data_IF_731803592188
#
_entry.id   IF_731803592188
#
_cell.length_a   1.000
_cell.length_b   1.000
_cell.length_c   1.000
_cell.angle_alpha   90.00
_cell.angle_beta   90.00
_cell.angle_gamma   90.00
#
_symmetry.space_group_name_H-M   'P 1'
#
loop_
_entity.id
_entity.type
_entity.pdbx_description
1 polymer ?
#
# COMPACT_ATOMS: atom_id res chain seq x y z
N UNK A 1 -12.82 1.31 -0.77
CA UNK A 1 -12.94 2.21 -1.35
C UNK A 1 -11.89 3.32 -0.28
N UNK A 2 -11.51 2.97 0.46
CA UNK A 2 -10.30 3.92 1.20
C UNK A 2 -8.88 3.89 0.66
N UNK A 3 -8.72 2.70 0.39
CA UNK A 3 -7.37 2.40 0.01
C UNK A 3 -6.83 2.54 -1.63
N UNK A 4 -8.62 2.95 -2.38
CA UNK A 4 -8.38 3.75 -3.14
C UNK A 4 -7.82 5.74 -3.07
N UNK A 5 -8.46 5.90 -1.79
CA UNK A 5 -7.64 7.41 -1.24
C UNK A 5 -6.73 7.49 -1.14
N UNK A 6 -6.03 6.61 -0.05
CA UNK A 6 -4.57 7.04 0.24
C UNK A 6 -3.68 6.18 -0.95
N UNK A 7 -3.95 5.35 -1.83
CA UNK A 7 -3.01 5.18 -2.89
C UNK A 7 -3.33 6.42 -3.97
N UNK A 8 -4.53 7.16 -4.28
CA UNK A 8 -4.39 8.81 -4.49
C UNK A 8 -3.61 9.43 -4.19
N UNK A 9 -3.40 9.38 -3.21
CA UNK A 9 -2.86 10.88 -2.28
C UNK A 9 -1.38 10.02 -2.16
N UNK A 10 -0.61 8.72 -2.10
CA UNK A 10 0.56 8.46 -2.21
C UNK A 10 1.31 8.60 -3.93
N UNK A 11 0.17 8.73 -4.88
CA UNK A 11 0.94 8.86 -5.94
C UNK A 11 0.75 10.51 -6.58
N UNK A 12 -0.14 10.74 -5.83
CA UNK A 12 0.37 12.70 -6.33
C UNK A 12 1.22 12.81 -5.45
N UNK A 13 1.96 12.64 -4.57
CA UNK A 13 2.87 12.82 -3.76
C UNK A 13 4.07 12.56 -4.43
N UNK A 14 4.09 11.25 -5.15
CA UNK A 14 5.43 10.49 -6.11
C UNK A 14 4.99 11.57 -7.72
N UNK A 15 4.06 11.99 -7.60
CA UNK A 15 4.10 13.03 -9.03
C UNK A 15 5.08 14.41 -8.40
N UNK A 16 4.75 14.77 -7.54
CA UNK A 16 5.72 15.75 -7.44
C UNK A 16 6.88 15.61 -6.88
N UNK A 17 7.20 14.54 -6.75
CA UNK A 17 8.86 13.86 -6.16
C UNK A 17 9.43 13.32 -7.50
N UNK A 18 8.71 12.78 -8.72
CA UNK A 18 9.42 13.03 -10.11
C UNK A 18 9.68 14.32 -10.83
N UNK A 19 8.39 14.84 -10.62
CA UNK A 19 8.22 16.18 -11.46
C UNK A 19 10.03 16.99 -10.79
N UNK A 20 9.87 16.94 -9.23
CA UNK A 20 11.02 17.74 -8.75
C UNK A 20 12.41 17.16 -9.33
N UNK A 21 12.32 15.92 -8.81
CA UNK A 21 13.88 15.18 -9.66
C UNK A 21 13.83 15.49 -11.07
N UNK A 22 13.20 15.05 -12.19
CA UNK A 22 13.48 15.91 -13.39
C UNK A 22 13.84 17.35 -13.52
N UNK A 23 13.30 18.34 -12.94
CA UNK A 23 14.25 19.51 -12.77
C UNK A 23 15.19 19.64 -12.27
N UNK A 24 15.66 19.06 -10.91
CA UNK A 24 16.87 19.22 -10.88
C UNK A 24 17.81 18.53 -11.25
N UNK A 25 18.04 17.70 -11.94
CA UNK A 25 18.10 16.29 -12.39
C UNK A 25 18.60 16.71 -14.06
N UNK A 26 18.06 17.83 -14.47
CA UNK A 26 17.59 18.19 -15.58
C UNK A 26 17.47 17.56 -17.08
N UNK A 27 16.30 16.66 -16.95
CA UNK A 27 16.61 15.31 -17.37
C UNK A 27 14.85 15.19 -17.76
N UNK A 28 14.80 14.68 -19.05
CA UNK A 28 13.64 14.93 -19.72
C UNK A 28 12.51 13.79 -19.25
N UNK A 29 12.78 12.79 -18.90
CA UNK A 29 12.35 12.10 -18.17
C UNK A 29 12.54 11.25 -16.65
N UNK A 30 11.68 11.54 -16.08
CA UNK A 30 11.85 10.44 -14.24
C UNK A 30 9.99 9.86 -14.25
N UNK A 31 10.36 8.38 -13.89
CA UNK A 31 9.66 7.67 -13.80
C UNK A 31 9.61 6.83 -12.66
N UNK A 32 8.38 6.22 -11.71
CA UNK A 32 8.56 5.06 -11.02
C UNK A 32 7.30 4.13 -11.47
N UNK A 33 7.96 3.05 -12.13
CA UNK A 33 7.44 2.01 -12.29
C UNK A 33 6.59 0.96 -11.27
N UNK A 34 5.83 0.21 -11.36
CA UNK A 34 5.33 -1.09 -10.38
C UNK A 34 5.72 -2.13 -11.45
N UNK A 35 6.10 -3.37 -10.56
CA UNK A 35 5.66 -4.56 -11.50
C UNK A 35 4.61 -5.38 -10.98
N UNK A 36 4.18 -5.75 -11.35
CA UNK A 36 2.33 -6.75 -11.77
C UNK A 36 2.61 -7.56 -12.29
N UNK A 37 3.07 -8.68 -11.62
CA UNK A 37 2.67 -10.15 -12.04
C UNK A 37 4.33 -10.20 -12.82
N UNK A 38 3.40 -10.20 -14.15
CA UNK A 38 5.43 -10.19 -14.90
C UNK A 38 5.07 -8.79 -15.95
N UNK A 39 4.79 -8.06 -15.65
CA UNK A 39 4.33 -6.80 -16.24
C UNK A 39 4.78 -5.63 -15.49
N UNK A 40 5.79 -4.57 -15.94
CA UNK A 40 6.00 -3.35 -15.87
C UNK A 40 4.85 -2.51 -16.03
N UNK A 41 4.22 -1.78 -14.95
CA UNK A 41 3.12 -0.51 -15.16
C UNK A 41 3.87 0.49 -14.93
N UNK A 42 3.47 1.55 -15.50
CA UNK A 42 3.64 3.30 -14.78
C UNK A 42 3.07 3.67 -13.81
N UNK A 43 3.52 3.53 -12.59
CA UNK A 43 3.07 4.14 -11.25
C UNK A 43 2.67 6.24 -11.95
N UNK A 44 3.78 6.89 -11.89
CA UNK A 44 3.87 8.27 -12.27
C UNK A 44 5.13 8.45 -13.01
N UNK A 45 5.08 8.97 -13.69
CA UNK A 45 6.15 9.80 -14.58
C UNK A 45 5.98 11.14 -14.66
N UNK A 46 7.53 11.96 -14.95
CA UNK A 46 7.58 13.40 -14.52
C UNK A 46 6.83 14.32 -15.85
N UNK A 47 6.30 14.96 -16.05
CA UNK A 47 5.31 15.78 -16.89
C UNK A 47 5.84 15.81 -18.36
N UNK A 48 7.24 16.16 -18.20
CA UNK A 48 7.80 16.81 -19.44
C UNK A 48 8.24 15.48 -20.47
N UNK A 49 7.42 13.89 -20.26
CA UNK A 49 7.76 12.79 -21.06
C UNK A 49 6.26 12.79 -21.97
N UNK A 50 6.50 12.88 -22.82
CA UNK A 50 5.39 12.47 -24.14
C UNK A 50 4.91 11.42 -23.60
N UNK A 51 3.62 11.07 -24.04
CA UNK A 51 2.88 10.00 -23.39
C UNK A 51 3.37 8.55 -23.97
N UNK A 52 4.92 8.28 -24.10
CA UNK A 52 5.37 7.09 -24.60
C UNK A 52 4.87 5.47 -23.85
N UNK A 53 4.94 6.23 -22.58
CA UNK A 53 4.75 4.78 -21.48
C UNK A 53 3.15 5.38 -20.72
N UNK A 54 2.70 6.21 -20.73
CA UNK A 54 1.16 6.41 -20.11
C UNK A 54 0.19 5.47 -20.34
N UNK A 55 0.53 4.13 -19.81
CA UNK A 55 -1.51 3.55 -19.97
C UNK A 55 -1.04 2.04 -20.24
N UNK A 56 -0.03 1.17 -20.44
CA UNK A 56 -0.10 0.37 -21.37
C UNK A 56 1.22 -0.63 -20.75
N UNK A 57 1.04 -1.69 -19.70
CA UNK A 57 1.69 -2.42 -19.33
C UNK A 57 2.90 -3.06 -20.36
N UNK A 58 4.00 -3.19 -20.00
CA UNK A 58 5.38 -3.54 -20.62
C UNK A 58 5.60 -4.88 -20.10
N UNK A 59 5.39 -5.59 -20.68
CA UNK A 59 5.69 -7.46 -20.12
C UNK A 59 7.28 -7.55 -19.97
N UNK A 60 7.65 -8.34 -18.68
CA UNK A 60 9.40 -8.43 -18.27
C UNK A 60 9.87 -8.62 -18.72
N UNK A 61 9.52 -9.60 -19.50
CA UNK A 61 10.51 -10.82 -21.01
C UNK A 61 10.83 -9.80 -21.92
N UNK A 62 9.99 -8.17 -22.40
CA UNK A 62 11.13 -7.18 -22.97
C UNK A 62 11.81 -6.74 -22.59
N UNK A 63 13.05 -6.57 -23.47
CA UNK A 63 14.60 -6.31 -23.11
C UNK A 63 14.66 -4.98 -22.50
N UNK A 64 13.54 -3.84 -21.70
CA UNK A 64 13.98 -2.81 -21.07
C UNK A 64 15.26 -2.64 -20.52
N UNK A 65 15.48 -1.41 -20.17
CA UNK A 65 16.23 -1.22 -18.85
C UNK A 65 15.75 -1.51 -17.38
N UNK A 66 14.16 -1.11 -17.12
CA UNK A 66 13.74 -1.57 -16.56
C UNK A 66 13.80 -2.87 -15.91
N UNK A 67 13.49 -3.64 -17.21
CA UNK A 67 13.06 -5.59 -16.75
C UNK A 67 15.08 -6.12 -16.68
N UNK A 68 16.12 -5.32 -16.91
CA UNK A 68 17.08 -5.61 -16.26
C UNK A 68 17.39 -5.17 -14.88
N UNK A 69 17.47 -4.08 -14.62
CA UNK A 69 16.87 -3.57 -13.13
C UNK A 69 16.57 -4.72 -12.23
N UNK A 70 15.36 -5.06 -12.67
CA UNK A 70 14.25 -5.76 -11.77
C UNK A 70 15.15 -7.24 -11.89
N UNK A 71 15.55 -8.05 -13.15
CA UNK A 71 15.71 -9.22 -13.15
C UNK A 71 17.57 -9.53 -12.84
N UNK A 72 18.43 -8.48 -12.56
CA UNK A 72 19.40 -8.38 -12.30
C UNK A 72 19.73 -7.90 -10.57
N UNK A 73 18.83 -7.78 -10.04
CA UNK A 73 18.76 -6.68 -8.79
C UNK A 73 19.95 -5.80 -8.57
N UNK A 74 20.22 -5.55 -9.66
CA UNK A 74 21.22 -4.55 -9.29
C UNK A 74 21.02 -3.12 -10.05
N UNK A 75 22.04 -1.86 -9.45
CA UNK A 75 21.78 -0.68 -9.81
C UNK A 75 21.94 -0.49 -11.33
N UNK A 76 21.35 -0.27 -12.66
CA UNK A 76 21.80 0.06 -14.08
C UNK A 76 22.10 1.44 -14.67
N UNK A 77 23.28 1.74 -14.83
CA UNK A 77 23.81 2.91 -15.49
C UNK A 77 24.17 2.83 -16.88
N UNK A 78 23.53 3.54 -17.49
CA UNK A 78 23.81 3.28 -19.06
C UNK A 78 23.96 4.81 -19.63
N UNK A 79 25.01 5.21 -20.04
CA UNK A 79 25.45 5.99 -19.69
C UNK A 79 25.25 6.86 -21.54
N UNK A 80 25.81 5.85 -22.25
CA UNK A 80 25.22 6.30 -24.06
C UNK A 80 24.90 4.73 -24.17
N UNK A 81 23.67 4.54 -24.70
CA UNK A 81 23.04 3.08 -24.96
C UNK A 81 24.01 2.99 -26.60
N UNK A 82 24.33 4.26 -27.46
CA UNK A 82 24.91 3.72 -28.57
C UNK A 82 26.30 2.93 -28.52
N UNK A 83 26.21 1.97 -29.60
CA UNK A 83 27.44 1.07 -29.92
C UNK A 83 27.25 0.23 -28.84
N UNK A 84 26.63 0.39 -27.86
CA UNK A 84 26.42 -0.92 -26.77
C UNK A 84 25.42 -2.07 -27.46
N UNK A 85 25.09 -3.13 -26.01
CA UNK A 85 24.30 -4.05 -26.24
C UNK A 85 22.72 -3.40 -26.37
N UNK A 86 22.27 -2.49 -25.44
CA UNK A 86 20.99 -1.86 -25.34
C UNK A 86 20.61 -1.01 -26.37
N UNK A 87 21.34 -0.73 -27.33
CA UNK A 87 21.08 -0.32 -28.94
C UNK A 87 20.19 -1.51 -29.36
N UNK A 88 20.28 -2.81 -29.74
CA UNK A 88 19.52 -3.74 -30.33
C UNK A 88 18.44 -4.41 -29.52
N UNK A 89 17.11 -4.34 -29.78
CA UNK A 89 16.04 -5.19 -28.86
C UNK A 89 15.48 -4.05 -27.86
N UNK A 90 16.03 -2.94 -27.88
CA UNK A 90 14.90 -2.42 -26.67
C UNK A 90 14.12 -1.47 -27.22
N UNK A 91 13.41 -1.28 -26.71
CA UNK A 91 11.75 -0.61 -26.56
C UNK A 91 11.95 1.14 -26.33
N UNK A 92 12.81 0.99 -24.97
CA UNK A 92 13.57 2.48 -24.59
C UNK A 92 14.43 2.78 -25.37
N UNK A 93 15.51 2.19 -25.93
CA UNK A 93 16.12 3.00 -26.78
C UNK A 93 15.27 3.23 -28.02
N UNK A 94 14.82 2.59 -28.67
CA UNK A 94 13.78 2.59 -29.80
C UNK A 94 13.28 3.81 -29.93
N UNK A 95 12.63 4.68 -28.58
CA UNK A 95 11.88 5.61 -28.32
C UNK A 95 12.74 7.21 -28.10
N UNK A 96 14.10 6.57 -28.26
CA UNK A 96 14.94 8.06 -28.71
C UNK A 96 15.89 7.77 -27.28
N UNK A 97 15.73 7.24 -26.13
CA UNK A 97 16.69 7.13 -24.62
C UNK A 97 17.74 6.59 -24.87
N UNK A 98 18.95 7.21 -25.12
CA UNK A 98 20.07 6.58 -24.84
C UNK A 98 20.58 6.49 -23.71
N UNK A 99 20.25 7.75 -22.72
CA UNK A 99 20.88 7.09 -21.43
C UNK A 99 20.32 7.12 -20.33
N UNK A 100 20.12 5.93 -19.66
CA UNK A 100 19.21 5.35 -18.50
C UNK A 100 20.44 5.15 -17.19
N UNK A 101 19.57 5.69 -16.03
CA UNK A 101 20.24 5.55 -14.46
C UNK A 101 18.84 4.98 -13.98
N UNK A 102 18.96 3.64 -13.45
CA UNK A 102 17.43 3.02 -12.62
C UNK A 102 17.94 2.00 -11.64
N UNK A 103 17.08 2.11 -10.12
CA UNK A 103 17.52 1.68 -9.47
C UNK A 103 15.80 0.72 -9.02
N UNK A 104 15.91 -0.22 -8.12
CA UNK A 104 15.26 -1.22 -7.66
C UNK A 104 14.39 -0.51 -6.33
N UNK A 105 13.40 -0.74 -6.74
CA UNK A 105 12.45 -0.31 -5.48
C UNK A 105 11.81 -1.44 -4.99
N UNK A 106 11.83 -1.90 -3.36
CA UNK A 106 11.60 -3.30 -2.71
C UNK A 106 10.40 -2.66 -1.89
N UNK A 107 9.88 -3.74 -1.24
CA UNK A 107 8.40 -3.36 0.13
C UNK A 107 9.34 -3.75 0.52
N UNK A 108 9.19 -3.55 1.72
CA UNK A 108 9.42 -4.26 3.32
C UNK A 108 9.89 -5.65 3.30
N UNK A 109 9.38 -6.18 3.19
CA UNK A 109 9.35 -7.65 2.62
C UNK A 109 10.78 -8.52 1.78
N UNK A 110 11.41 -7.28 1.48
CA UNK A 110 12.52 -7.24 0.39
C UNK A 110 12.02 -7.85 -1.62
N UNK A 111 10.42 -8.12 -1.41
CA UNK A 111 10.02 -8.38 -2.72
C UNK A 111 9.93 -7.16 -3.72
N UNK A 112 10.20 -7.09 -4.45
CA UNK A 112 10.31 -6.09 -5.97
C UNK A 112 9.21 -5.41 -5.67
N UNK A 113 8.91 -4.27 -5.52
CA UNK A 113 7.92 -3.51 -5.86
C UNK A 113 8.15 -2.65 -7.25
N UNK A 114 9.03 -2.57 -7.87
CA UNK A 114 9.06 -1.88 -9.40
C UNK A 114 10.48 -1.38 -9.30
N UNK A 115 10.82 -0.21 -10.08
CA UNK A 115 11.82 0.56 -10.81
C UNK A 115 11.87 2.24 -10.36
N UNK A 116 12.58 2.76 -9.66
CA UNK A 116 12.66 4.48 -10.32
C UNK A 116 14.21 4.84 -10.83
N UNK A 117 13.42 5.66 -11.90
CA UNK A 117 14.66 5.60 -13.01
C UNK A 117 14.59 6.83 -13.33
N UNK A 118 15.73 7.26 -13.88
CA UNK A 118 15.59 8.89 -14.75
C UNK A 118 16.35 8.07 -16.07
N UNK A 119 15.87 9.24 -17.88
CA UNK A 119 15.94 8.40 -18.94
C UNK A 119 16.50 10.10 -19.63
N UNK A 120 17.19 10.20 -20.20
CA UNK A 120 17.45 11.09 -21.30
C UNK A 120 18.08 10.54 -22.98
N UNK A 121 18.12 11.72 -23.96
CA UNK A 121 18.33 11.32 -25.33
C UNK A 121 19.73 11.48 -25.14
N UNK A 122 20.48 11.77 -24.70
CA UNK A 122 22.31 11.91 -24.67
C UNK A 122 22.28 11.78 -23.13
N UNK A 123 23.29 11.36 -23.20
CA UNK A 123 24.58 11.08 -22.12
C UNK A 123 24.17 12.89 -21.19
N UNK A 124 23.59 12.80 -20.23
CA UNK A 124 23.99 14.21 -19.11
C UNK A 124 25.35 14.19 -18.70
N UNK A 125 26.00 15.47 -18.24
CA UNK A 125 27.58 16.04 -17.90
C UNK A 125 27.42 15.86 -15.99
N UNK A 126 26.32 15.74 -15.82
CA UNK A 126 26.15 15.23 -14.41
C UNK A 126 25.80 14.12 -13.79
N UNK A 127 26.03 12.89 -14.19
CA UNK A 127 25.46 11.26 -14.31
C UNK A 127 26.25 10.96 -12.35
N UNK A 128 27.09 11.53 -12.28
CA UNK A 128 27.41 10.99 -10.76
C UNK A 128 26.20 11.66 -9.96
N UNK A 129 25.83 12.87 -10.06
CA UNK A 129 25.42 13.50 -9.19
C UNK A 129 23.34 12.90 -9.55
N UNK A 130 23.22 12.85 -10.41
CA UNK A 130 21.94 11.24 -10.54
C UNK A 130 21.83 10.40 -9.91
N UNK A 131 23.27 9.69 -9.59
CA UNK A 131 22.94 8.22 -9.19
C UNK A 131 22.82 8.78 -7.50
N UNK A 132 23.52 9.87 -6.45
CA UNK A 132 23.14 10.20 -5.45
C UNK A 132 21.87 10.83 -5.14
N UNK A 133 21.58 11.46 -5.96
CA UNK A 133 19.78 12.03 -6.01
C UNK A 133 18.91 10.89 -6.35
N UNK A 134 18.91 9.92 -7.30
CA UNK A 134 17.91 9.21 -7.43
C UNK A 134 18.30 8.06 -6.29
N UNK A 135 19.05 7.67 -5.22
CA UNK A 135 19.36 6.90 -4.59
C UNK A 135 18.95 7.37 -3.33
N UNK A 136 19.03 8.78 -2.64
CA UNK A 136 18.04 9.93 -2.16
C UNK A 136 16.55 9.47 -1.86
N UNK A 137 16.01 9.54 -3.25
CA UNK A 137 14.18 9.76 -3.60
C UNK A 137 14.16 7.89 -3.43
N UNK A 138 15.10 7.14 -3.66
CA UNK A 138 14.70 5.23 -3.86
C UNK A 138 14.16 5.75 -2.20
N UNK A 139 14.98 6.31 -1.11
CA UNK A 139 14.87 6.06 0.34
C UNK A 139 13.35 6.34 0.77
N UNK A 140 13.25 7.93 0.65
CA UNK A 140 11.84 8.21 0.43
C UNK A 140 10.87 7.52 0.00
N UNK A 141 11.08 7.03 -1.09
CA UNK A 141 9.45 5.91 -1.73
C UNK A 141 9.35 4.74 -1.11
N UNK A 142 10.44 4.45 -0.93
CA UNK A 142 10.78 2.87 0.06
C UNK A 142 9.84 2.88 1.64
N UNK A 143 10.44 4.48 2.56
CA UNK A 143 9.48 4.51 3.58
C UNK A 143 8.53 4.50 2.81
N UNK A 144 7.73 5.09 1.90
CA UNK A 144 6.19 5.44 1.87
C UNK A 144 5.57 4.15 1.33
N UNK A 145 6.43 3.31 0.90
CA UNK A 145 5.52 1.83 0.73
C UNK A 145 6.02 1.07 2.05
N UNK A 146 6.62 1.67 2.91
CA UNK A 146 6.89 1.17 4.37
C UNK A 146 5.54 1.01 5.22
N UNK A 147 5.22 2.54 4.86
CA UNK A 147 4.09 3.07 5.72
C UNK A 147 2.79 2.79 5.17
N UNK A 148 2.73 2.42 4.01
CA UNK A 148 1.58 2.14 3.17
C UNK A 148 1.49 0.31 3.36
N UNK A 149 2.49 -0.51 4.07
CA UNK A 149 2.19 -1.59 4.48
C UNK A 149 1.90 -2.44 5.55
N UNK A 150 2.55 -1.11 6.24
CA UNK A 150 2.36 -1.48 7.90
C UNK A 150 0.33 -1.20 8.07
N UNK A 151 -0.09 -0.15 7.49
CA UNK A 151 -1.02 0.57 7.33
C UNK A 151 -2.00 -0.47 6.96
N UNK A 152 -1.90 -1.41 5.99
CA UNK A 152 -2.66 -2.69 5.67
C UNK A 152 -2.37 -3.30 6.64
N UNK A 153 -1.38 -3.75 6.95
CA UNK A 153 -1.38 -4.97 8.15
C UNK A 153 -2.18 -4.87 9.40
N UNK A 154 -2.42 -3.58 9.48
CA UNK A 154 -3.01 -3.17 10.56
C UNK A 154 -4.68 -3.06 10.46
N UNK A 155 -5.01 -3.05 9.53
CA UNK A 155 -6.42 -2.69 8.96
C UNK A 155 -6.68 -4.33 8.45
N UNK A 156 -5.75 -5.06 8.20
CA UNK A 156 -6.18 -6.52 8.40
C UNK A 156 -6.54 -7.06 9.28
N UNK A 157 -5.66 -6.85 10.33
CA UNK A 157 -5.62 -7.54 12.05
C UNK A 157 -6.93 -7.13 12.71
N UNK A 158 -7.37 -5.54 12.23
CA UNK A 158 -9.02 -5.38 12.76
C UNK A 158 -9.70 -6.43 11.83
N UNK A 159 -9.51 -6.44 10.75
CA UNK A 159 -10.64 -7.24 10.19
C UNK A 159 -11.06 -8.76 10.45
N UNK A 160 -9.83 -9.22 10.81
CA UNK A 160 -9.39 -10.42 11.70
C UNK A 160 -9.84 -10.60 13.22
N UNK A 161 -9.91 -9.49 13.87
CA UNK A 161 -10.46 -9.61 15.10
C UNK A 161 -11.61 -9.36 15.56
N UNK A 162 -12.40 -8.42 14.14
CA UNK A 162 -13.93 -8.60 14.15
C UNK A 162 -14.47 -9.73 13.60
N UNK A 163 -13.81 -10.78 12.99
CA UNK A 163 -14.46 -11.45 12.34
C UNK A 163 -14.49 -12.53 13.67
N UNK A 164 -13.35 -12.44 14.05
CA UNK A 164 -13.18 -13.37 15.54
C UNK A 164 -14.04 -13.01 16.66
N UNK A 165 -14.39 -11.62 16.86
CA UNK A 165 -15.80 -11.64 17.64
C UNK A 165 -16.83 -11.78 17.17
N UNK A 166 -17.51 -11.91 15.85
CA UNK A 166 -18.63 -12.26 15.52
C UNK A 166 -18.96 -13.78 15.37
N UNK A 167 -17.74 -14.49 15.31
CA UNK A 167 -17.59 -16.11 15.40
C UNK A 167 -17.90 -15.78 16.46
N UNK A 168 -17.57 -15.51 18.12
CA UNK A 168 -17.51 -16.04 19.32
C UNK A 168 -18.91 -15.70 19.84
N UNK A 169 -19.13 -14.50 19.38
CA UNK A 169 -20.88 -13.77 19.79
C UNK A 169 -21.69 -14.89 18.65
N UNK A 170 -21.86 -15.19 17.88
CA UNK A 170 -22.45 -16.39 17.54
C UNK A 170 -22.33 -17.75 17.62
N UNK A 171 -21.44 -18.29 18.52
CA UNK A 171 -21.26 -19.53 19.19
C UNK A 171 -22.24 -19.43 20.78
N UNK A 172 -21.62 -18.37 21.33
CA UNK A 172 -22.36 -17.98 22.31
C UNK A 172 -24.06 -17.81 22.11
N UNK A 173 -24.51 -16.79 21.37
CA UNK A 173 -26.11 -16.81 21.09
C UNK A 173 -26.85 -18.35 20.99
N UNK A 174 -26.07 -19.16 20.24
CA UNK A 174 -26.55 -20.28 20.39
C UNK A 174 -26.36 -21.38 21.03
N UNK A 175 -25.47 -20.94 22.17
CA UNK A 175 -25.70 -22.15 23.16
C UNK A 175 -26.57 -21.46 24.01
N UNK A 176 -26.64 -19.93 23.91
CA UNK A 176 -27.85 -19.67 24.50
C UNK A 176 -29.47 -19.51 24.79
N UNK A 177 -29.95 -19.74 23.55
CA UNK A 177 -31.23 -20.02 22.84
C UNK A 177 -31.57 -21.18 24.00
N UNK A 178 -31.12 -22.39 23.63
CA UNK A 178 -31.98 -23.67 24.72
C UNK A 178 -31.94 -23.57 25.78
N UNK A 179 -31.58 -22.25 26.23
CA UNK A 179 -31.29 -22.27 27.88
C UNK A 179 -32.21 -20.81 28.46
N UNK A 180 -33.18 -20.63 27.48
CA UNK A 180 -33.91 -19.00 27.77
C UNK A 180 -35.20 -19.51 28.50
N UNK A 181 -35.42 -20.72 28.71
CA UNK A 181 -37.20 -21.42 29.29
C UNK A 181 -37.18 -20.77 31.19
N UNK A 182 -35.44 -20.61 31.57
CA UNK A 182 -35.52 -20.69 32.95
C UNK A 182 -34.95 -19.28 33.47
N UNK A 183 -35.76 -18.42 34.05
CA UNK A 183 -35.61 -16.95 34.46
C UNK A 183 -34.22 -16.71 35.48
N UNK A 184 -33.85 -17.62 36.15
CA UNK A 184 -32.73 -17.32 36.88
C UNK A 184 -31.48 -17.73 35.66
N UNK A 185 -31.37 -18.04 35.04
CA UNK A 185 -29.79 -18.65 34.36
C UNK A 185 -30.15 -17.31 33.35
N UNK A 186 -31.31 -16.58 33.19
CA UNK A 186 -31.14 -15.03 31.79
C UNK A 186 -30.50 -14.06 32.76
N UNK A 187 -30.52 -13.92 34.33
CA UNK A 187 -29.62 -12.95 35.37
C UNK A 187 -28.41 -13.37 35.24
N UNK A 188 -27.96 -14.49 35.36
CA UNK A 188 -26.74 -14.53 35.64
C UNK A 188 -25.77 -14.36 34.26
N UNK A 189 -26.27 -15.21 33.03
CA UNK A 189 -25.98 -14.65 31.73
C UNK A 189 -25.87 -13.26 31.09
N UNK A 190 -27.04 -12.52 31.79
CA UNK A 190 -27.17 -11.00 31.40
C UNK A 190 -25.70 -10.42 32.36
N UNK A 191 -25.57 -10.77 33.63
CA UNK A 191 -23.75 -10.20 34.55
C UNK A 191 -23.18 -10.98 33.59
N UNK A 192 -22.74 -11.97 32.86
CA UNK A 192 -21.95 -12.22 32.45
C UNK A 192 -21.01 -11.42 31.16
N UNK A 193 -22.23 -11.57 30.29
CA UNK A 193 -22.38 -10.62 29.37
C UNK A 193 -22.22 -9.34 29.37
N UNK A 194 -22.24 -8.76 30.49
CA UNK A 194 -22.16 -7.51 30.88
C UNK A 194 -20.47 -7.10 31.12
N UNK A 195 -20.36 -8.38 32.20
CA UNK A 195 -18.95 -8.22 32.42
C UNK A 195 -17.76 -8.45 31.72
N UNK A 196 -17.83 -8.98 30.75
CA UNK A 196 -17.54 -9.33 28.87
C UNK A 196 -17.30 -8.40 28.61
N UNK A 197 -18.44 -7.47 28.09
CA UNK A 197 -18.37 -5.94 27.53
C UNK A 197 -17.80 -4.84 28.01
N UNK A 198 -17.63 -5.05 28.89
CA UNK A 198 -17.03 -4.05 30.44
C UNK A 198 -15.45 -4.39 29.66
N UNK A 199 -14.95 -5.27 30.16
CA UNK A 199 -13.95 -5.98 29.50
C UNK A 199 -13.33 -5.48 28.51
N UNK A 200 -14.14 -5.79 27.23
CA UNK A 200 -13.89 -5.67 25.76
C UNK A 200 -13.46 -4.23 25.39
N UNK A 201 -14.38 -3.25 26.58
CA UNK A 201 -14.72 -1.88 26.01
C UNK A 201 -13.44 -1.03 27.06
N UNK A 202 -12.57 -1.64 27.85
CA UNK A 202 -11.84 -1.35 28.54
C UNK A 202 -10.78 -1.42 28.39
N UNK A 203 -10.82 -2.70 27.31
CA UNK A 203 -9.48 -2.78 26.33
C UNK A 203 -9.26 -2.07 24.88
N UNK A 204 -10.65 -1.69 24.38
CA UNK A 204 -10.65 -0.84 23.28
C UNK A 204 -10.43 0.31 23.59
N UNK A 205 -11.03 0.73 25.05
CA UNK A 205 -10.63 2.22 25.14
C UNK A 205 -8.98 2.04 25.24
N UNK A 206 -8.30 0.96 25.99
CA UNK A 206 -6.92 1.32 26.13
C UNK A 206 -5.98 1.57 25.02
N UNK A 207 -6.75 0.71 23.74
CA UNK A 207 -5.91 0.63 22.69
C UNK A 207 -6.16 1.91 21.75
N UNK A 208 -7.32 2.61 21.91
CA UNK A 208 -7.78 4.02 21.76
C UNK A 208 -6.71 5.13 22.15
N UNK A 209 -6.71 5.13 23.02
CA UNK A 209 -5.65 6.06 24.09
C UNK A 209 -4.15 6.19 23.63
N UNK A 210 -3.95 4.84 23.07
CA UNK A 210 -2.34 4.85 22.40
C UNK A 210 -2.42 5.09 20.57
N UNK A 211 -3.73 5.24 20.36
CA UNK A 211 -3.32 5.90 18.07
C UNK A 211 -4.50 7.41 18.32
N UNK A 212 -4.22 7.99 17.17
CA UNK A 212 -5.44 8.90 16.89
C UNK A 212 -6.42 8.79 16.72
N UNK A 213 -7.59 9.01 17.48
CA UNK A 213 -8.38 8.94 16.99
C UNK A 213 -9.13 9.33 15.10
N UNK A 214 -9.38 8.71 14.38
CA UNK A 214 -9.63 8.61 13.25
C UNK A 214 -11.16 8.12 13.09
N UNK A 215 -12.03 8.61 12.17
CA UNK A 215 -13.28 9.01 11.72
C UNK A 215 -14.06 7.31 11.88
N UNK A 216 -13.14 6.34 11.42
CA UNK A 216 -13.16 5.32 11.58
C UNK A 216 -13.52 4.03 12.67
N UNK A 217 -12.97 4.65 13.66
CA UNK A 217 -12.73 4.38 15.16
C UNK A 217 -14.53 4.26 15.63
N UNK A 218 -15.19 5.66 14.81
CA UNK A 218 -16.40 5.67 15.23
C UNK A 218 -17.19 4.80 14.60
N UNK A 219 -16.90 4.64 13.66
CA UNK A 219 -18.04 3.70 12.57
C UNK A 219 -18.02 1.97 13.74
N UNK A 220 -16.44 1.88 14.21
CA UNK A 220 -16.58 0.26 14.87
C UNK A 220 -17.46 0.99 16.55
N UNK A 221 -17.35 1.82 16.98
CA UNK A 221 -18.16 1.76 18.06
C UNK A 221 -19.60 1.88 17.99
N UNK A 222 -20.12 2.75 16.85
CA UNK A 222 -21.39 2.38 16.45
C UNK A 222 -21.87 1.20 16.18
N UNK A 223 -21.28 0.06 15.71
CA UNK A 223 -21.41 -0.70 15.18
C UNK A 223 -21.95 -1.47 16.57
N UNK A 224 -20.97 -1.64 17.55
CA UNK A 224 -20.79 -2.63 18.95
C UNK A 224 -22.33 -1.95 19.62
N UNK A 225 -22.17 -0.17 19.54
CA UNK A 225 -23.83 -0.14 20.51
C UNK A 225 -25.24 -0.44 19.14
N UNK A 226 -25.01 -0.64 18.24
CA UNK A 226 -26.46 -1.26 17.82
C UNK A 226 -25.96 -2.44 17.63
N UNK A 227 -25.50 -3.56 17.92
CA UNK A 227 -25.13 -4.81 18.19
C UNK A 227 -26.04 -4.97 19.90
N UNK A 228 -25.30 -3.99 20.80
CA UNK A 228 -25.72 -4.02 22.23
C UNK A 228 -27.08 -3.50 22.37
N UNK A 229 -27.67 -2.99 21.38
CA UNK A 229 -29.08 -2.03 21.17
C UNK A 229 -29.89 -3.25 21.03
N UNK A 230 -29.39 -4.27 19.96
CA UNK A 230 -30.53 -5.29 19.47
C UNK A 230 -30.49 -6.19 20.55
N UNK A 231 -29.74 -6.42 21.33
CA UNK A 231 -28.97 -7.67 22.50
C UNK A 231 -30.36 -7.20 23.89
N UNK A 232 -30.59 -6.08 23.78
CA UNK A 232 -31.24 -5.33 24.58
C UNK A 232 -32.85 -4.99 24.43
N UNK A 233 -32.99 -5.15 23.06
CA UNK A 233 -34.37 -5.14 22.78
C UNK A 233 -35.12 -6.84 22.55
N UNK A 234 -33.92 -7.75 22.71
CA UNK A 234 -34.10 -9.18 22.85
C UNK A 234 -34.34 -9.77 23.86
N UNK A 235 -33.95 -8.97 24.96
CA UNK A 235 -34.02 -9.38 26.44
C UNK A 235 -35.15 -9.08 26.74
N UNK A 236 -35.97 -7.73 26.75
CA UNK A 236 -36.54 -6.55 26.88
C UNK A 236 -38.15 -7.66 26.11
N UNK A 237 -38.21 -8.42 24.68
CA UNK A 237 -39.26 -8.75 24.28
C UNK A 237 -39.61 -9.88 25.23
N UNK A 238 -38.98 -10.53 25.80
CA UNK A 238 -38.76 -11.88 26.69
C UNK A 238 -39.57 -11.54 28.39
N UNK A 239 -40.01 -10.39 28.71
CA UNK A 239 -40.60 -10.39 29.49
C UNK A 239 -42.13 -10.40 29.26
#
# INVERSE_FOLDING_TARGET
ALLSIETALLLERWQGIVNSMAQVAEVPCVLINRLDKNEICQAVGSVSVPTFYCGEPVPLALNTYCSQVISSNQPLLVENAIGTRYENNNPTFAAGFSYYYGLQLLWPSGKTFGTLCMLDFASPDRSSQHCSLLTLFKQAIEYDLQMLQQQQDLLKREQQADKKFIQLFNEMSNRIRPVTNNKLLQSELFVLLTSQYQYWHQELEKQLNQTVLTDENSIHIAALVRIWSNLLAIAHETE
#
